data_IF_811009213006
#
_entry.id   IF_811009213006
#
_cell.length_a   1.000
_cell.length_b   1.000
_cell.length_c   1.000
_cell.angle_alpha   90.00
_cell.angle_beta   90.00
_cell.angle_gamma   90.00
#
_symmetry.space_group_name_H-M   'P 1'
#
loop_
_entity.id
_entity.type
_entity.pdbx_description
1 polymer ?
#
# COMPACT_ATOMS: atom_id res chain seq x y z
N UNK A 1 17.81 9.96 32.14
CA UNK A 1 16.27 9.86 31.81
C UNK A 1 16.32 9.58 30.25
N UNK A 2 15.36 8.82 29.64
CA UNK A 2 15.19 9.14 27.93
C UNK A 2 15.36 10.87 27.74
N UNK A 3 15.70 11.17 26.33
CA UNK A 3 15.16 12.55 25.78
C UNK A 3 13.93 12.25 24.93
N UNK A 4 13.15 11.82 24.84
CA UNK A 4 11.78 11.36 24.27
C UNK A 4 11.44 9.66 24.75
N UNK A 5 10.16 9.91 24.75
CA UNK A 5 8.89 8.68 25.00
C UNK A 5 9.38 7.62 23.37
N UNK A 6 9.31 8.53 22.22
CA UNK A 6 9.71 7.73 21.00
C UNK A 6 10.20 8.33 20.30
N UNK A 7 11.25 7.62 19.78
CA UNK A 7 11.95 7.58 17.99
C UNK A 7 11.50 7.68 17.14
N UNK A 8 11.12 7.93 15.83
CA UNK A 8 10.19 7.22 14.99
C UNK A 8 11.56 7.24 13.74
N UNK A 9 12.58 6.11 13.27
CA UNK A 9 13.03 6.57 11.75
C UNK A 9 12.21 6.15 10.77
N UNK A 10 12.39 7.11 9.91
CA UNK A 10 11.44 7.40 8.83
C UNK A 10 10.53 8.44 8.45
N UNK A 11 10.07 9.26 8.34
CA UNK A 11 8.82 10.67 8.25
C UNK A 11 8.38 10.39 6.63
N UNK A 12 8.13 9.05 6.47
CA UNK A 12 7.35 8.86 5.29
C UNK A 12 5.73 8.60 5.83
N UNK A 13 4.33 8.41 5.13
CA UNK A 13 3.37 8.22 5.52
C UNK A 13 3.14 7.39 6.64
N UNK A 14 3.81 6.17 7.10
CA UNK A 14 3.70 5.79 8.50
C UNK A 14 4.11 6.26 9.50
N UNK A 15 5.34 7.00 9.44
CA UNK A 15 6.13 7.57 10.17
C UNK A 15 5.69 8.88 11.43
N UNK A 16 4.81 9.39 9.91
CA UNK A 16 4.46 10.56 10.19
C UNK A 16 3.18 10.83 10.44
N UNK A 17 2.63 9.81 10.20
CA UNK A 17 1.03 9.57 10.90
C UNK A 17 1.28 9.19 12.36
N UNK A 18 1.65 8.09 12.55
CA UNK A 18 2.07 7.71 14.09
C UNK A 18 2.75 9.06 14.68
N UNK A 19 3.76 9.41 14.44
CA UNK A 19 4.39 10.58 15.42
C UNK A 19 3.06 11.79 15.05
N UNK A 20 2.34 12.14 14.66
CA UNK A 20 1.20 13.10 14.77
C UNK A 20 0.22 12.26 15.88
N UNK A 21 -0.08 11.58 15.52
CA UNK A 21 -1.04 10.75 16.59
C UNK A 21 -0.59 10.68 17.99
N UNK A 22 0.87 10.47 18.27
CA UNK A 22 1.50 10.20 19.38
C UNK A 22 1.53 11.74 20.24
N UNK A 23 1.97 12.69 19.13
CA UNK A 23 2.09 13.74 19.59
C UNK A 23 0.84 14.50 20.12
N UNK A 24 -0.30 14.43 19.24
CA UNK A 24 -1.76 14.77 19.81
C UNK A 24 -1.99 13.98 21.12
N UNK A 25 -1.10 13.70 21.44
CA UNK A 25 -1.93 12.81 22.86
C UNK A 25 -0.77 12.99 23.86
N UNK A 26 -0.02 14.22 23.48
CA UNK A 26 0.97 14.38 24.55
C UNK A 26 2.61 13.67 24.75
N UNK A 27 2.54 12.98 23.64
CA UNK A 27 3.94 11.98 24.29
C UNK A 27 5.06 12.89 23.16
N UNK A 28 6.25 12.98 23.69
CA UNK A 28 7.43 13.57 23.08
C UNK A 28 8.03 12.46 22.39
N UNK A 29 8.26 12.94 20.99
CA UNK A 29 8.27 12.56 19.70
C UNK A 29 9.38 13.40 18.91
N UNK A 30 10.59 12.16 18.55
CA UNK A 30 11.22 12.58 17.48
C UNK A 30 11.46 12.13 16.14
N UNK A 31 10.72 12.66 15.50
CA UNK A 31 10.97 12.06 14.26
C UNK A 31 11.90 12.26 13.20
N UNK A 32 12.86 10.80 12.45
CA UNK A 32 13.88 11.57 11.68
C UNK A 32 13.58 11.19 10.05
N UNK A 33 13.49 11.87 9.06
CA UNK A 33 13.35 11.40 8.02
C UNK A 33 14.74 12.22 7.29
N UNK A 34 14.87 11.21 6.12
CA UNK A 34 16.46 11.15 5.50
C UNK A 34 16.24 12.17 4.34
N UNK A 35 15.12 12.08 3.67
CA UNK A 35 14.82 12.60 2.24
C UNK A 35 15.00 14.63 2.99
N UNK A 36 15.47 15.04 2.09
CA UNK A 36 15.01 16.43 2.05
C UNK A 36 13.53 16.92 0.90
N UNK A 37 13.79 16.17 0.37
CA UNK A 37 12.38 16.31 -0.68
C UNK A 37 11.56 14.91 -0.63
N UNK A 38 10.20 15.17 -0.61
CA UNK A 38 9.53 13.84 -1.26
C UNK A 38 9.40 14.18 -2.63
N UNK A 39 9.74 12.75 -2.75
CA UNK A 39 9.43 12.85 -4.83
C UNK A 39 8.41 11.68 -5.36
N UNK A 40 8.03 11.91 -6.17
CA UNK A 40 7.18 10.91 -6.85
C UNK A 40 8.00 9.61 -6.80
N UNK A 41 7.76 8.18 -5.92
CA UNK A 41 8.19 6.87 -6.10
C UNK A 41 7.18 6.05 -7.37
N UNK A 42 6.31 6.59 -7.54
CA UNK A 42 5.42 5.64 -8.11
C UNK A 42 4.63 4.73 -7.43
N UNK A 43 3.99 4.96 -6.30
CA UNK A 43 3.62 3.95 -5.21
C UNK A 43 3.08 4.79 -4.03
N UNK A 44 1.81 4.40 -3.03
CA UNK A 44 1.84 4.92 -2.22
C UNK A 44 0.14 6.08 -2.56
N UNK A 45 -0.63 5.85 -3.15
CA UNK A 45 -1.22 6.72 -3.75
C UNK A 45 -2.85 6.11 -3.64
N UNK A 46 -2.83 5.62 -3.14
CA UNK A 46 -4.40 4.56 -3.15
C UNK A 46 -4.68 3.92 -2.15
N UNK A 47 -5.79 4.23 -1.20
CA UNK A 47 -6.24 3.94 -0.11
C UNK A 47 -7.43 3.55 0.18
N UNK A 48 -7.55 1.81 0.44
CA UNK A 48 -8.77 1.09 -0.24
C UNK A 48 -10.07 1.56 1.28
N UNK A 49 -11.11 1.32 0.78
CA UNK A 49 -12.42 1.74 2.08
C UNK A 49 -12.00 1.33 3.66
N UNK A 50 -11.35 -0.01 3.81
CA UNK A 50 -11.38 -0.30 5.21
C UNK A 50 -10.02 0.06 5.34
N UNK A 51 -8.87 0.85 5.14
CA UNK A 51 -7.94 1.88 4.97
C UNK A 51 -8.02 3.00 4.94
N UNK A 52 -9.20 3.91 4.43
CA UNK A 52 -10.20 4.84 5.14
C UNK A 52 -10.50 4.92 6.28
N UNK A 53 -11.58 4.00 6.77
CA UNK A 53 -11.76 3.85 7.77
C UNK A 53 -10.81 4.09 8.93
N UNK A 54 -9.89 3.11 8.94
CA UNK A 54 -8.12 3.43 9.94
C UNK A 54 -7.39 4.89 9.80
N UNK A 55 -7.51 5.52 8.81
CA UNK A 55 -7.32 7.06 8.55
C UNK A 55 -8.41 7.70 9.20
N UNK A 56 -9.59 7.51 9.38
CA UNK A 56 -10.59 8.18 10.33
C UNK A 56 -10.27 7.72 11.59
N UNK A 57 -10.14 7.18 11.68
CA UNK A 57 -9.83 6.07 13.26
C UNK A 57 -8.63 7.04 13.79
N UNK A 58 -7.79 7.63 13.04
CA UNK A 58 -6.29 7.84 13.57
C UNK A 58 -6.61 9.62 13.54
N UNK A 59 -7.78 10.30 13.62
CA UNK A 59 -8.04 12.05 13.57
C UNK A 59 -7.46 12.21 11.65
N UNK A 60 -7.43 11.53 10.95
CA UNK A 60 -6.46 12.39 10.08
C UNK A 60 -6.70 12.48 8.71
N UNK A 61 -8.34 11.93 8.47
CA UNK A 61 -8.96 11.86 7.57
C UNK A 61 -9.24 13.32 6.81
N UNK A 62 -9.63 14.24 7.64
CA UNK A 62 -10.12 15.57 6.88
C UNK A 62 -8.74 16.47 6.91
N UNK A 63 -7.31 15.92 7.29
CA UNK A 63 -6.15 16.46 6.97
C UNK A 63 -6.08 16.25 5.24
N UNK A 64 -6.47 14.69 5.00
CA UNK A 64 -6.25 14.06 4.02
C UNK A 64 -7.00 14.82 2.83
N UNK A 65 -8.36 15.04 3.10
CA UNK A 65 -9.12 15.40 1.83
C UNK A 65 -8.77 17.00 2.07
N UNK A 66 -8.57 17.98 3.16
CA UNK A 66 -8.28 19.07 2.58
C UNK A 66 -6.55 19.29 2.33
N UNK A 67 -5.91 18.35 2.03
CA UNK A 67 -4.81 18.21 1.02
C UNK A 67 -5.00 17.96 -0.35
N UNK A 68 -6.13 17.40 -1.20
CA UNK A 68 -6.19 17.51 -1.79
C UNK A 68 -6.40 15.55 -2.20
N UNK A 69 -7.52 14.70 -1.27
CA UNK A 69 -7.41 13.75 -1.35
C UNK A 69 -8.46 13.56 -2.09
N UNK A 70 -8.95 12.93 -3.02
CA UNK A 70 -10.24 12.49 -4.15
C UNK A 70 -10.72 10.99 -3.92
N UNK A 71 -11.93 10.91 -3.60
CA UNK A 71 -12.36 9.74 -3.68
C UNK A 71 -12.90 9.14 -5.22
N UNK A 72 -12.53 7.94 -5.09
CA UNK A 72 -13.16 7.02 -6.60
C UNK A 72 -13.90 6.77 -5.92
N UNK A 73 -15.20 6.72 -6.86
CA UNK A 73 -16.55 5.81 -6.30
C UNK A 73 -17.28 4.78 -7.03
N UNK A 74 -16.48 4.76 -8.12
CA UNK A 74 -16.74 3.22 -9.27
C UNK A 74 -15.62 2.21 -9.88
N UNK A 75 -15.69 1.67 -10.20
CA UNK A 75 -14.97 0.44 -10.58
C UNK A 75 -15.42 -0.52 -11.63
N UNK A 76 -14.67 -0.58 -12.81
CA UNK A 76 -14.49 -1.14 -13.99
C UNK A 76 -13.88 -2.48 -13.95
N UNK A 77 -13.95 -3.54 -13.92
CA UNK A 77 -13.20 -4.97 -14.37
C UNK A 77 -13.22 -5.18 -16.14
N UNK A 78 -11.94 -5.18 -16.62
CA UNK A 78 -12.45 -5.33 -18.15
C UNK A 78 -11.31 -6.56 -18.26
N UNK A 79 -11.83 -6.88 -19.11
CA UNK A 79 -10.67 -8.36 -19.87
C UNK A 79 -11.34 -8.32 -21.29
N UNK A 80 -10.17 -8.91 -22.08
CA UNK A 80 -10.07 -9.53 -23.50
C UNK A 80 -10.94 -10.61 -23.82
N UNK A 81 -11.81 -11.37 -22.92
CA UNK A 81 -12.54 -12.48 -23.28
C UNK A 81 -13.87 -11.58 -23.17
N UNK A 82 -14.48 -10.77 -22.91
CA UNK A 82 -15.53 -9.69 -22.47
C UNK A 82 -15.73 -8.70 -24.08
N UNK A 83 -17.09 -8.06 -24.03
CA UNK A 83 -17.13 -7.00 -24.66
C UNK A 83 -17.06 -5.56 -23.28
N UNK A 84 -16.66 -4.49 -24.35
CA UNK A 84 -17.05 -3.15 -23.04
C UNK A 84 -18.13 -2.95 -22.63
N UNK A 85 -18.69 -3.04 -23.21
CA UNK A 85 -20.13 -2.76 -22.75
C UNK A 85 -20.52 -3.69 -21.67
N UNK A 86 -20.49 -4.90 -22.06
CA UNK A 86 -20.53 -6.39 -20.49
C UNK A 86 -20.07 -5.94 -19.70
N UNK A 87 -18.82 -5.45 -19.57
CA UNK A 87 -18.13 -4.74 -18.30
C UNK A 87 -18.36 -3.86 -17.65
N UNK A 88 -18.91 -2.52 -18.40
CA UNK A 88 -19.31 -1.52 -18.21
C UNK A 88 -20.77 -1.47 -17.22
N UNK A 89 -21.73 -2.98 -17.99
CA UNK A 89 -22.71 -3.31 -17.64
C UNK A 89 -22.39 -3.84 -16.17
N UNK A 90 -21.40 -4.36 -15.96
CA UNK A 90 -20.98 -4.60 -14.40
C UNK A 90 -19.92 -3.65 -13.35
N UNK A 91 -20.78 -2.44 -13.23
CA UNK A 91 -19.67 -1.03 -12.66
C UNK A 91 -20.14 -1.59 -11.74
N UNK A 92 -19.10 -1.41 -10.63
CA UNK A 92 -19.31 -1.89 -9.46
C UNK A 92 -19.40 -0.24 -8.27
N UNK A 93 -20.57 -0.08 -7.63
CA UNK A 93 -19.88 1.33 -6.90
C UNK A 93 -19.15 0.79 -5.29
N UNK A 94 -18.28 1.74 -4.79
CA UNK A 94 -17.48 1.50 -4.12
C UNK A 94 -17.62 1.78 -2.74
N UNK A 95 -19.10 2.86 -2.58
CA UNK A 95 -19.20 3.20 -1.14
C UNK A 95 -19.83 2.14 -0.21
N UNK A 96 -20.19 0.74 -0.95
CA UNK A 96 -20.70 -0.50 -0.41
C UNK A 96 -19.79 -1.19 0.46
N UNK A 97 -18.58 -0.87 0.67
CA UNK A 97 -17.43 -1.45 1.10
C UNK A 97 -17.13 -1.32 2.65
N UNK A 98 -17.35 -0.26 2.71
CA UNK A 98 -17.12 0.50 4.19
C UNK A 98 -18.65 1.40 4.08
N UNK A 99 -18.66 1.29 5.84
CA UNK A 99 -19.96 2.64 6.18
C UNK A 99 -19.35 4.07 6.09
N UNK A 100 -19.94 5.05 5.53
CA UNK A 100 -20.16 6.47 5.70
C UNK A 100 -18.50 6.77 4.93
N UNK A 101 -18.07 5.67 4.17
CA UNK A 101 -16.78 5.68 2.98
C UNK A 101 -17.29 5.72 1.26
N UNK A 102 -16.70 6.93 0.94
CA UNK A 102 -17.62 7.23 -0.49
C UNK A 102 -17.15 6.20 -1.46
N UNK A 103 -16.14 5.72 -0.66
CA UNK A 103 -14.55 4.79 -1.89
C UNK A 103 -13.49 4.70 -1.62
N UNK A 104 -12.55 4.33 -1.97
CA UNK A 104 -11.35 4.51 -1.65
C UNK A 104 -10.78 5.83 -1.89
N UNK A 105 -9.46 6.54 -1.30
CA UNK A 105 -9.38 7.75 -0.97
C UNK A 105 -7.78 7.79 -2.01
N UNK A 106 -7.67 8.78 -2.89
CA UNK A 106 -6.28 8.83 -3.60
C UNK A 106 -5.67 10.25 -3.65
N UNK A 107 -4.22 9.96 -3.29
CA UNK A 107 -3.85 11.53 -2.92
C UNK A 107 -2.15 11.43 -3.22
N UNK A 108 -1.53 12.13 -4.32
CA UNK A 108 -0.18 11.65 -4.77
C UNK A 108 0.84 11.83 -3.54
N UNK A 109 1.97 10.71 -3.73
CA UNK A 109 2.89 10.79 -2.80
C UNK A 109 3.57 11.51 -2.13
N UNK A 110 4.26 12.42 -2.46
CA UNK A 110 5.17 13.47 -2.35
C UNK A 110 4.07 14.51 -1.53
N UNK A 111 2.99 14.60 -1.73
CA UNK A 111 1.87 15.53 -1.59
C UNK A 111 1.27 15.10 -0.15
N UNK A 112 1.14 13.41 0.04
CA UNK A 112 0.74 12.83 1.60
C UNK A 112 1.40 12.76 2.39
N UNK A 113 3.02 12.83 1.90
CA UNK A 113 4.14 12.23 3.31
C UNK A 113 4.43 13.35 3.56
N UNK A 114 4.52 15.18 2.75
CA UNK A 114 4.71 16.40 3.27
C UNK A 114 3.61 16.65 4.17
N UNK A 115 2.08 16.24 3.76
CA UNK A 115 1.05 16.90 4.68
C UNK A 115 1.11 16.21 6.24
N UNK A 116 1.36 14.99 6.19
CA UNK A 116 1.80 14.27 7.10
C UNK A 116 3.06 14.60 8.06
N UNK A 117 3.75 15.02 7.42
CA UNK A 117 5.44 14.93 8.04
C UNK A 117 4.84 16.62 8.82
N UNK A 118 3.93 17.87 8.23
CA UNK A 118 4.02 18.96 8.89
C UNK A 118 3.24 18.90 9.60
N UNK A 119 1.73 17.76 9.63
CA UNK A 119 0.79 17.09 10.84
C UNK A 119 1.70 16.87 12.15
N UNK A 120 2.30 16.10 11.73
CA UNK A 120 3.78 15.77 13.14
C UNK A 120 3.91 16.82 13.89
N UNK A 121 4.81 17.85 13.03
CA UNK A 121 5.15 19.21 13.39
C UNK A 121 4.54 20.21 14.38
N UNK A 122 2.89 20.42 13.53
CA UNK A 122 2.31 20.89 13.96
C UNK A 122 1.35 20.53 15.34
N UNK A 123 1.58 19.50 15.36
CA UNK A 123 1.21 18.26 16.76
C UNK A 123 2.23 18.26 17.96
N UNK A 124 3.38 18.68 17.80
CA UNK A 124 4.38 19.44 18.72
C UNK A 124 5.70 17.76 18.46
N UNK A 125 5.12 17.10 17.52
CA UNK A 125 6.65 16.25 17.32
C UNK A 125 8.19 17.35 16.71
N UNK A 126 9.28 16.58 17.40
CA UNK A 126 10.45 17.28 17.09
C UNK A 126 10.70 16.18 15.20
N UNK A 127 10.51 16.82 14.39
CA UNK A 127 10.71 16.11 13.18
C UNK A 127 11.42 16.89 12.56
N UNK A 128 12.14 16.18 12.16
CA UNK A 128 13.99 16.35 11.16
C UNK A 128 14.00 16.10 9.67
N UNK A 129 14.15 16.99 8.90
CA UNK A 129 14.44 16.24 7.45
C UNK A 129 15.55 16.44 7.26
N UNK A 130 16.42 15.99 6.26
CA UNK A 130 17.98 15.70 5.43
C UNK A 130 18.19 14.81 6.67
N UNK A 131 18.42 14.28 7.74
CA UNK A 131 18.66 13.76 8.80
C UNK A 131 18.99 12.40 8.40
N UNK A 132 20.43 11.50 8.41
CA UNK A 132 21.13 10.35 8.53
C UNK A 132 21.03 9.77 9.71
N UNK A 133 20.00 8.65 10.34
CA UNK A 133 20.44 7.74 11.10
C UNK A 133 21.81 6.81 10.70
N UNK A 134 22.82 7.17 11.46
CA UNK A 134 23.90 6.48 11.22
C UNK A 134 24.37 5.66 12.14
N UNK A 135 23.37 5.19 13.63
CA UNK A 135 23.48 4.18 14.56
C UNK A 135 22.38 3.87 15.36
N UNK A 136 22.41 2.37 15.42
CA UNK A 136 21.07 2.25 15.93
C UNK A 136 21.38 1.29 17.49
N UNK A 137 20.84 1.74 18.41
CA UNK A 137 21.02 1.03 19.56
C UNK A 137 19.29 0.86 20.15
N UNK A 138 19.36 -1.12 20.26
CA UNK A 138 18.24 -1.22 20.69
C UNK A 138 18.24 -1.91 22.35
N UNK A 139 17.68 -2.42 22.83
CA UNK A 139 17.39 -2.99 24.46
C UNK A 139 16.66 -2.43 25.00
N UNK A 140 17.39 -2.14 26.71
CA UNK A 140 16.74 -1.63 27.65
C UNK A 140 16.39 -0.14 27.19
N UNK A 141 17.55 0.31 27.03
CA UNK A 141 18.00 1.67 26.68
C UNK A 141 17.98 2.58 25.06
N UNK A 142 16.76 2.43 24.20
CA UNK A 142 16.99 2.80 22.99
C UNK A 142 17.81 3.60 22.19
N UNK A 143 18.18 4.27 21.28
CA UNK A 143 18.06 5.40 20.88
C UNK A 143 19.31 5.13 19.50
N UNK A 144 19.44 6.71 18.79
CA UNK A 144 20.15 6.48 17.51
C UNK A 144 21.25 7.50 17.84
N UNK A 145 21.89 7.39 16.76
CA UNK A 145 22.80 8.48 16.47
C UNK A 145 22.92 8.88 14.98
N UNK A 146 22.96 10.42 14.47
CA UNK A 146 22.35 10.51 13.06
C UNK A 146 22.92 11.80 12.71
N UNK A 147 23.13 12.16 11.34
CA UNK A 147 23.94 13.27 11.22
C UNK A 147 22.71 14.65 10.83
N UNK A 148 23.16 15.56 11.16
CA UNK A 148 22.58 16.85 10.24
C UNK A 148 23.16 18.04 9.92
N UNK A 149 23.61 17.48 8.69
CA UNK A 149 24.82 18.45 7.98
C UNK A 149 25.68 17.84 8.41
N UNK A 150 26.92 18.31 8.86
CA UNK A 150 28.33 17.61 9.69
C UNK A 150 28.07 17.41 11.17
N UNK A 151 26.98 17.65 12.08
CA UNK A 151 26.47 17.70 13.32
C UNK A 151 26.03 16.16 13.79
N UNK A 152 27.23 15.27 14.25
CA UNK A 152 26.80 14.30 15.10
C UNK A 152 26.21 14.76 16.28
N UNK A 153 24.69 13.96 16.20
CA UNK A 153 23.68 14.40 17.77
C UNK A 153 23.28 12.89 17.92
N UNK A 154 23.44 12.32 19.30
CA UNK A 154 22.47 11.49 19.89
C UNK A 154 21.17 11.43 21.03
N UNK A 155 20.33 10.99 20.29
CA UNK A 155 18.82 10.98 21.45
C UNK A 155 18.41 9.37 21.75
N UNK A 156 18.13 9.57 22.75
CA UNK A 156 17.94 8.25 23.52
C UNK A 156 16.03 7.93 24.07
N UNK A 157 15.08 7.11 23.96
CA UNK A 157 13.99 7.18 24.18
C UNK A 157 13.69 6.01 24.92
N UNK A 158 12.36 5.62 24.82
CA UNK A 158 11.98 4.27 25.47
C UNK A 158 11.43 3.88 24.91
N UNK A 159 11.14 4.05 23.35
CA UNK A 159 10.63 2.74 22.35
C UNK A 159 11.41 3.62 21.04
N UNK A 160 12.08 2.88 20.24
CA UNK A 160 12.08 3.36 18.99
C UNK A 160 11.45 2.58 18.14
N UNK A 161 10.57 2.87 16.89
CA UNK A 161 9.90 2.49 15.54
C UNK A 161 10.75 2.81 14.76
N UNK A 162 10.53 1.78 13.67
CA UNK A 162 11.20 1.50 12.71
C UNK A 162 9.67 1.76 11.60
N UNK A 163 9.99 2.72 11.03
CA UNK A 163 8.83 3.08 9.52
C UNK A 163 10.09 3.87 8.30
N UNK A 164 11.03 3.08 8.44
CA UNK A 164 12.27 3.65 7.13
C UNK A 164 11.84 2.83 5.82
N UNK A 165 10.62 2.26 5.68
CA UNK A 165 10.48 1.44 4.51
C UNK A 165 11.31 -0.17 4.48
N UNK A 166 11.07 -0.34 2.95
CA UNK A 166 11.48 -1.90 2.34
C UNK A 166 13.40 -1.81 3.25
N UNK A 167 14.27 -0.80 2.74
CA UNK A 167 15.55 -1.21 2.89
C UNK A 167 15.80 -0.32 4.91
N UNK A 168 14.45 -0.94 5.80
CA UNK A 168 14.98 -0.67 7.06
C UNK A 168 16.08 -0.97 7.57
N UNK A 169 17.11 -0.25 8.21
CA UNK A 169 18.25 0.14 9.02
C UNK A 169 17.33 -0.65 10.94
N UNK A 170 16.31 0.48 10.70
CA UNK A 170 15.63 -0.59 12.27
C UNK A 170 15.87 -2.17 12.24
N UNK A 171 14.81 -2.63 11.15
CA UNK A 171 15.01 -3.90 11.12
C UNK A 171 16.20 -4.87 11.20
N UNK A 172 17.34 -4.35 10.70
CA UNK A 172 18.43 -4.73 10.74
C UNK A 172 18.96 -4.56 11.64
N UNK A 173 19.18 -3.55 12.43
CA UNK A 173 20.16 -3.72 13.62
C UNK A 173 18.98 -4.37 15.09
N UNK A 174 17.73 -4.49 14.34
CA UNK A 174 16.77 -5.43 15.21
C UNK A 174 16.86 -7.36 14.99
N UNK A 175 17.89 -7.89 14.05
CA UNK A 175 17.81 -8.77 13.67
C UNK A 175 16.54 -9.60 13.10
N UNK A 176 15.60 -8.59 12.52
CA UNK A 176 14.43 -9.35 12.40
C UNK A 176 14.52 -9.67 10.62
N UNK A 177 14.36 -10.51 10.41
CA UNK A 177 14.40 -11.37 9.04
C UNK A 177 13.19 -11.57 8.03
N UNK A 178 13.01 -11.15 6.89
CA UNK A 178 11.61 -11.12 6.31
C UNK A 178 11.81 -12.56 5.36
N UNK A 179 10.55 -12.89 5.57
CA UNK A 179 10.56 -13.87 4.58
C UNK A 179 10.39 -13.53 3.40
N UNK A 180 10.73 -14.01 2.00
CA UNK A 180 9.79 -13.32 0.41
C UNK A 180 9.24 -14.49 -0.49
N UNK A 181 8.70 -14.40 -0.52
CA UNK A 181 8.07 -14.65 -2.31
C UNK A 181 9.21 -14.97 -3.27
N UNK A 182 8.62 -15.68 -4.39
CA UNK A 182 9.35 -15.27 -5.46
C UNK A 182 8.48 -14.23 -6.66
N UNK A 183 9.46 -13.45 -6.81
CA UNK A 183 8.69 -12.51 -7.57
C UNK A 183 7.67 -13.36 -9.32
N UNK A 184 6.89 -13.09 -9.48
CA UNK A 184 5.91 -13.62 -10.65
C UNK A 184 5.42 -12.33 -11.79
N UNK A 185 5.79 -11.43 -11.66
CA UNK A 185 6.05 -10.06 -12.74
C UNK A 185 6.36 -9.03 -12.86
N UNK A 186 6.67 -8.14 -13.38
CA UNK A 186 6.84 -6.71 -13.83
C UNK A 186 5.68 -6.09 -13.70
N UNK A 187 5.91 -4.68 -12.56
CA UNK A 187 5.06 -3.73 -12.61
C UNK A 187 5.62 -2.44 -13.07
N UNK A 188 5.21 -1.61 -13.52
CA UNK A 188 5.62 -0.72 -14.38
C UNK A 188 4.06 0.71 -13.55
N UNK A 189 4.81 1.81 -13.63
CA UNK A 189 3.92 2.87 -13.24
C UNK A 189 4.36 4.48 -13.48
N UNK A 190 3.31 4.78 -13.92
CA UNK A 190 3.45 6.60 -14.70
C UNK A 190 2.00 7.03 -14.14
N UNK A 191 2.56 8.43 -13.75
CA UNK A 191 1.39 9.65 -14.02
C UNK A 191 0.86 10.50 -14.63
N UNK A 192 0.31 10.15 -15.36
CA UNK A 192 -0.50 10.71 -16.84
C UNK A 192 -1.41 11.77 -16.65
N UNK A 193 -0.95 13.30 -17.02
CA UNK A 193 -1.91 14.50 -17.26
C UNK A 193 -2.23 14.61 -18.74
N UNK A 194 -3.45 15.19 -19.30
CA UNK A 194 -4.18 15.78 -20.15
C UNK A 194 -5.34 14.76 -20.28
N UNK A 195 -5.61 13.92 -19.13
CA UNK A 195 -6.49 12.97 -19.08
C UNK A 195 -7.97 13.25 -18.99
N UNK A 196 -8.77 14.94 -19.50
CA UNK A 196 -9.94 15.59 -19.16
C UNK A 196 -10.93 14.48 -19.63
N UNK A 197 -10.89 13.52 -20.66
CA UNK A 197 -11.70 12.62 -20.98
C UNK A 197 -11.65 11.34 -20.42
N UNK A 198 -11.09 11.08 -19.14
CA UNK A 198 -10.94 9.67 -18.47
C UNK A 198 -12.29 10.71 -17.17
N UNK A 199 -13.23 9.40 -16.83
CA UNK A 199 -14.21 9.55 -15.78
C UNK A 199 -13.53 9.61 -14.58
N UNK A 200 -13.19 11.20 -13.55
CA UNK A 200 -12.16 11.15 -12.37
C UNK A 200 -12.82 10.32 -11.06
N UNK A 201 -13.66 9.59 -11.30
CA UNK A 201 -14.80 9.25 -10.31
C UNK A 201 -14.80 7.92 -10.18
N UNK A 202 -14.36 7.45 -11.65
CA UNK A 202 -14.12 5.99 -12.25
C UNK A 202 -12.26 5.53 -12.03
N UNK A 203 -12.03 4.06 -10.97
CA UNK A 203 -10.94 3.17 -11.07
C UNK A 203 -10.66 2.26 -12.08
N UNK A 204 -10.34 1.95 -13.07
CA UNK A 204 -10.63 0.82 -13.90
C UNK A 204 -9.49 -0.32 -13.86
N UNK A 205 -9.28 -1.80 -13.65
CA UNK A 205 -8.43 -2.68 -13.71
C UNK A 205 -8.75 -3.43 -15.26
N UNK A 206 -8.15 -4.01 -15.83
CA UNK A 206 -7.82 -5.09 -17.14
C UNK A 206 -6.76 -5.91 -17.62
N UNK A 207 -6.91 -7.08 -18.23
CA UNK A 207 -6.29 -7.27 -18.76
C UNK A 207 -6.50 -8.11 -20.24
N UNK A 208 -5.22 -7.21 -21.66
CA UNK A 208 -5.62 -7.82 -22.65
C UNK A 208 -3.81 -7.93 -23.27
N UNK A 209 -3.91 -9.21 -23.72
CA UNK A 209 -2.29 -10.09 -24.41
C UNK A 209 -1.70 -10.00 -23.44
N UNK A 210 -0.36 -9.54 -23.38
CA UNK A 210 0.56 -9.58 -22.93
C UNK A 210 0.59 -8.44 -21.81
N UNK A 211 -0.12 -7.45 -21.16
CA UNK A 211 -0.51 -6.90 -20.56
C UNK A 211 -1.72 -6.42 -19.69
N UNK A 212 -1.32 -6.27 -18.16
CA UNK A 212 -2.65 -6.18 -17.19
C UNK A 212 -2.07 -4.46 -16.74
N UNK A 213 -3.09 -3.82 -17.06
CA UNK A 213 -3.46 -1.88 -16.69
C UNK A 213 -4.12 -2.32 -15.21
N UNK A 214 -4.05 -0.79 -14.52
CA UNK A 214 -4.62 -0.26 -13.34
C UNK A 214 -4.84 1.01 -13.62
N UNK A 215 -5.74 1.56 -13.41
CA UNK A 215 -5.92 3.21 -13.59
C UNK A 215 -6.84 3.70 -12.43
N UNK A 216 -5.73 4.68 -11.74
CA UNK A 216 -6.23 5.59 -10.19
C UNK A 216 -6.53 7.06 -10.86
N UNK A 217 -7.72 7.46 -11.13
CA UNK A 217 -7.76 8.81 -11.03
C UNK A 217 -6.80 9.80 -9.48
N UNK A 218 -6.54 10.89 -9.96
CA UNK A 218 -5.97 11.77 -9.19
C UNK A 218 -6.83 13.22 -9.20
N UNK A 219 -7.82 13.46 -9.82
CA UNK A 219 -8.48 14.75 -9.93
C UNK A 219 -7.70 15.67 -10.85
N UNK A 220 -8.00 16.96 -11.75
CA UNK A 220 -7.70 17.91 -12.45
C UNK A 220 -7.31 17.02 -13.80
N UNK A 221 -7.69 15.89 -14.25
CA UNK A 221 -7.02 15.41 -15.95
C UNK A 221 -6.19 14.94 -15.55
N UNK A 222 -5.44 14.07 -14.19
CA UNK A 222 -4.25 13.13 -13.76
C UNK A 222 -4.86 12.17 -13.40
N UNK A 223 -4.33 10.75 -13.77
CA UNK A 223 -4.82 10.02 -13.82
C UNK A 223 -3.30 8.61 -13.56
N UNK A 224 -3.32 8.48 -12.46
CA UNK A 224 -1.73 7.47 -11.89
C UNK A 224 -2.21 6.15 -12.78
N UNK A 225 -1.52 5.90 -12.94
CA UNK A 225 -1.62 4.18 -14.08
C UNK A 225 -0.21 3.59 -13.82
N UNK A 226 -0.99 1.61 -13.74
CA UNK A 226 0.54 0.65 -13.36
C UNK A 226 -0.21 0.07 -14.47
N UNK A 227 1.02 -0.79 -14.81
CA UNK A 227 1.28 -1.84 -15.73
C UNK A 227 1.78 -3.36 -15.61
N UNK A 228 1.39 -4.06 -15.31
CA UNK A 228 1.43 -5.68 -15.08
C UNK A 228 2.23 -6.27 -16.62
N UNK A 229 3.37 -7.31 -16.52
CA UNK A 229 3.85 -7.55 -17.66
C UNK A 229 4.90 -8.86 -17.51
N UNK A 230 5.04 -10.18 -18.60
CA UNK A 230 5.76 -11.35 -17.54
C UNK A 230 6.96 -11.21 -17.32
N UNK A 231 7.62 -11.77 -16.19
CA UNK A 231 9.11 -11.65 -15.81
C UNK A 231 10.56 -11.74 -17.39
N UNK A 232 9.89 -12.18 -17.97
CA UNK A 232 11.06 -12.51 -19.15
C UNK A 232 10.77 -10.99 -20.36
N UNK A 233 10.43 -9.82 -19.87
CA UNK A 233 10.02 -8.72 -20.47
C UNK A 233 10.86 -7.99 -19.74
N UNK A 234 11.40 -8.01 -19.15
CA UNK A 234 12.37 -6.80 -18.10
C UNK A 234 12.79 -5.79 -18.47
N UNK A 235 13.21 -5.58 -19.79
CA UNK A 235 13.64 -4.78 -21.17
C UNK A 235 12.48 -3.96 -21.31
N UNK A 236 11.30 -4.54 -21.62
CA UNK A 236 9.77 -3.89 -22.19
C UNK A 236 9.71 -2.36 -22.21
N UNK A 237 9.88 -1.43 -21.31
CA UNK A 237 9.97 -0.09 -20.71
C UNK A 237 11.09 0.53 -20.58
N UNK A 238 12.15 -0.09 -20.86
CA UNK A 238 13.39 0.73 -20.43
C UNK A 238 13.91 1.61 -21.80
N UNK A 239 14.99 2.38 -21.32
CA UNK A 239 15.51 3.83 -22.12
C UNK A 239 14.58 4.83 -22.40
N UNK A 240 14.94 5.98 -23.23
CA UNK A 240 14.16 7.10 -23.74
C UNK A 240 13.29 6.70 -24.43
N UNK A 241 12.79 6.34 -25.13
CA UNK A 241 10.73 6.18 -25.25
C UNK A 241 10.16 5.50 -24.23
N UNK A 242 10.67 4.64 -23.24
CA UNK A 242 9.92 3.55 -22.21
C UNK A 242 9.04 4.36 -21.80
N UNK A 243 8.78 5.60 -21.28
CA UNK A 243 7.65 5.94 -20.81
C UNK A 243 6.31 5.89 -21.85
N UNK A 244 6.74 6.51 -23.25
CA UNK A 244 5.81 6.06 -23.74
C UNK A 244 5.05 5.22 -24.88
N UNK A 245 6.41 3.52 -24.81
CA UNK A 245 5.50 2.57 -25.06
C UNK A 245 5.26 2.05 -24.16
N UNK A 246 5.23 2.67 -23.03
CA UNK A 246 4.55 2.35 -21.60
C UNK A 246 3.24 2.81 -21.98
N UNK A 247 2.94 4.19 -21.96
CA UNK A 247 1.21 4.66 -22.75
C UNK A 247 0.70 4.10 -23.78
N UNK A 248 1.40 3.52 -24.67
CA UNK A 248 1.17 2.99 -25.82
C UNK A 248 0.37 1.60 -25.56
N UNK A 249 0.95 0.80 -24.95
CA UNK A 249 0.03 -0.62 -24.36
C UNK A 249 -0.84 -0.71 -23.53
N UNK A 250 -1.24 1.02 -22.93
CA UNK A 250 -2.45 0.94 -22.75
C UNK A 250 -3.84 1.29 -24.14
N UNK A 251 -3.21 1.04 -25.33
CA UNK A 251 -4.19 0.83 -26.22
C UNK A 251 -4.38 -0.54 -26.60
N UNK A 252 -6.40 -0.87 -25.62
CA UNK A 252 -6.53 -2.05 -25.21
C UNK A 252 -8.08 -2.00 -26.44
N UNK A 253 -8.17 -2.95 -26.82
CA UNK A 253 -9.92 -2.93 -27.09
C UNK A 253 -10.94 -3.40 -26.54
N UNK A 254 -10.73 -3.79 -25.68
CA UNK A 254 -11.23 -4.44 -24.19
C UNK A 254 -11.79 -2.92 -23.42
N UNK A 255 -10.80 -1.90 -23.17
CA UNK A 255 -10.78 -0.76 -22.54
C UNK A 255 -10.79 0.42 -23.46
N UNK A 256 -12.17 0.79 -24.02
CA UNK A 256 -11.96 2.44 -24.74
C UNK A 256 -11.72 3.35 -24.23
N UNK A 257 -11.88 3.57 -23.19
CA UNK A 257 -11.55 4.79 -22.52
C UNK A 257 -10.11 4.88 -22.27
N UNK A 258 -9.10 3.97 -22.37
CA UNK A 258 -7.77 4.20 -22.42
C UNK A 258 -7.26 5.19 -23.20
N UNK A 259 -8.03 4.97 -24.26
CA UNK A 259 -7.67 6.33 -25.46
C UNK A 259 -7.19 7.28 -24.90
N UNK A 260 -7.85 7.89 -24.12
CA UNK A 260 -7.42 8.74 -23.13
C UNK A 260 -6.45 9.23 -22.19
N UNK A 261 -5.66 8.16 -21.87
CA UNK A 261 -4.44 7.52 -21.16
C UNK A 261 -3.09 7.39 -22.68
N UNK A 262 -3.74 7.22 -23.40
CA UNK A 262 -3.18 7.04 -24.62
C UNK A 262 -2.83 8.22 -25.32
N UNK A 263 -3.46 9.21 -25.32
CA UNK A 263 -3.47 10.86 -25.83
C UNK A 263 -2.59 11.43 -24.50
N UNK A 264 -2.50 10.89 -23.27
CA UNK A 264 -2.14 12.08 -22.40
C UNK A 264 -0.47 12.10 -22.56
N UNK A 265 0.10 12.76 -21.65
CA UNK A 265 1.76 12.73 -21.24
C UNK A 265 2.13 12.17 -19.81
N UNK A 266 3.58 12.22 -20.20
CA UNK A 266 3.81 11.86 -19.07
C UNK A 266 3.95 13.28 -17.90
N UNK A 267 3.81 12.92 -16.41
CA UNK A 267 3.45 13.84 -15.28
C UNK A 267 4.41 13.62 -14.58
N UNK A 268 5.51 12.88 -14.24
CA UNK A 268 6.34 12.25 -14.01
C UNK A 268 7.30 11.31 -14.29
N UNK A 269 8.19 10.49 -13.69
CA UNK A 269 9.24 9.56 -13.92
C UNK A 269 8.04 8.43 -14.27
N UNK A 270 8.74 7.32 -15.02
CA UNK A 270 8.42 5.84 -15.12
C UNK A 270 9.22 4.79 -14.62
N UNK A 271 8.80 4.66 -13.55
CA UNK A 271 9.28 3.12 -12.72
C UNK A 271 8.89 2.08 -12.91
N UNK A 272 9.38 0.73 -12.78
CA UNK A 272 9.55 -0.36 -13.07
C UNK A 272 10.44 -1.24 -12.08
N UNK A 273 9.30 -2.17 -11.56
CA UNK A 273 10.14 -3.16 -10.60
C UNK A 273 9.23 -4.39 -10.11
N UNK A 274 10.12 -5.42 -10.06
CA UNK A 274 10.23 -6.77 -9.36
C UNK A 274 8.67 -6.70 -8.03
N UNK A 275 7.66 -7.53 -8.53
CA UNK A 275 6.46 -7.65 -7.62
C UNK A 275 6.96 -9.04 -6.65
N UNK A 276 7.11 -8.94 -5.34
CA UNK A 276 6.83 -10.27 -4.42
C UNK A 276 6.32 -9.72 -2.83
N UNK A 277 5.66 -10.34 -2.30
CA UNK A 277 5.38 -10.53 -1.00
C UNK A 277 6.77 -10.68 -0.20
N UNK A 278 6.79 -9.86 1.14
CA UNK A 278 7.84 -9.52 1.80
C UNK A 278 6.85 -10.00 3.40
N UNK A 279 6.94 -10.27 4.68
CA UNK A 279 6.47 -10.27 5.65
C UNK A 279 7.60 -11.24 6.66
N UNK A 280 7.36 -10.53 7.96
CA UNK A 280 7.95 -11.17 9.03
C UNK A 280 6.60 -11.62 9.83
N UNK A 281 6.68 -12.79 10.85
CA UNK A 281 5.10 -12.78 11.43
C UNK A 281 5.72 -11.90 13.17
N UNK A 282 7.15 -11.70 13.56
CA UNK A 282 7.47 -10.40 14.59
C UNK A 282 7.61 -9.50 13.87
N UNK A 283 6.99 -8.55 14.27
CA UNK A 283 7.70 -6.84 13.54
C UNK A 283 8.63 -6.38 14.92
N UNK A 284 8.57 -6.89 15.84
CA UNK A 284 9.12 -6.20 16.98
C UNK A 284 10.32 -7.19 17.63
N UNK A 285 10.94 -6.33 18.35
CA UNK A 285 12.30 -6.69 19.03
C UNK A 285 12.21 -5.93 20.45
N UNK A 286 12.89 -6.80 21.52
CA UNK A 286 13.32 -5.48 22.65
C UNK A 286 13.58 -3.98 22.26
N UNK A 287 12.87 -3.16 22.60
CA UNK A 287 13.25 -1.75 22.52
C UNK A 287 12.92 -1.15 21.08
N UNK A 288 12.11 -1.92 20.53
CA UNK A 288 11.71 -1.59 19.44
C UNK A 288 10.47 -2.19 18.54
N UNK A 289 9.76 -1.90 17.88
CA UNK A 289 8.16 -1.96 16.98
C UNK A 289 8.70 -1.38 15.18
N UNK A 290 7.96 -2.49 14.32
CA UNK A 290 8.10 -1.78 12.95
C UNK A 290 6.82 -1.67 12.27
N UNK A 291 6.60 -0.85 11.74
CA UNK A 291 5.26 -0.37 10.74
C UNK A 291 5.74 -0.03 9.58
N UNK A 292 4.27 -0.73 8.67
CA UNK A 292 4.15 -0.31 7.55
C UNK A 292 5.19 -1.39 6.47
N UNK A 293 5.99 -0.82 5.65
CA UNK A 293 7.20 -1.97 4.40
C UNK A 293 8.28 -1.82 5.26
N UNK A 294 8.56 -1.32 6.18
CA UNK A 294 9.90 -2.03 7.67
C UNK A 294 9.51 -3.38 7.98
N UNK A 295 7.92 -3.86 8.55
CA UNK A 295 8.07 -4.93 8.84
C UNK A 295 7.43 -5.56 7.82
N UNK A 296 7.88 -5.44 6.35
CA UNK A 296 7.53 -5.77 5.35
C UNK A 296 5.88 -5.60 4.10
N UNK A 297 5.82 -6.17 3.08
CA UNK A 297 5.04 -5.62 2.36
C UNK A 297 3.99 -6.51 1.22
N UNK A 298 3.14 -6.03 0.69
CA UNK A 298 2.41 -6.85 0.36
C UNK A 298 3.00 -6.72 -1.37
N UNK A 299 3.02 -7.67 -2.75
CA UNK A 299 2.75 -7.61 -3.86
C UNK A 299 1.60 -6.36 -4.31
N UNK A 300 1.86 -5.46 -4.79
CA UNK A 300 0.90 -4.01 -5.35
C UNK A 300 0.63 -3.99 -6.39
N UNK A 301 0.03 -5.53 -6.56
CA UNK A 301 -1.39 -5.82 -7.67
C UNK A 301 -2.50 -5.88 -6.88
N UNK A 302 -2.67 -5.48 -5.45
CA UNK A 302 -3.91 -5.71 -4.51
C UNK A 302 -3.88 -3.71 -4.10
N UNK A 303 -2.94 -3.05 -4.01
CA UNK A 303 -3.07 -1.75 -3.86
C UNK A 303 -3.18 -1.72 -2.62
N UNK A 304 -3.01 -2.53 -1.61
CA UNK A 304 -2.92 -1.97 0.18
C UNK A 304 -2.02 -1.56 0.78
N UNK A 305 -0.63 -1.07 0.31
CA UNK A 305 0.43 -0.69 1.11
C UNK A 305 -0.36 0.55 2.37
N UNK A 306 -0.88 0.97 1.38
CA UNK A 306 -1.33 2.47 2.67
C UNK A 306 -2.39 1.81 3.73
N UNK A 307 -3.47 1.09 3.22
CA UNK A 307 -4.04 0.72 4.11
C UNK A 307 -3.32 -0.37 5.41
N UNK A 308 -2.24 -1.09 4.94
CA UNK A 308 -1.78 -2.19 5.69
C UNK A 308 -1.04 -1.30 6.84
N UNK A 309 -0.60 0.39 6.39
CA UNK A 309 0.46 0.78 6.63
C UNK A 309 -0.13 1.61 7.64
N UNK A 310 -1.44 2.54 7.65
CA UNK A 310 -2.34 2.76 8.77
C UNK A 310 -2.91 1.75 9.86
N UNK A 311 -3.51 0.59 9.23
CA UNK A 311 -3.88 -0.28 10.45
C UNK A 311 -2.54 -0.67 11.49
N UNK A 312 -1.39 -0.31 11.38
CA UNK A 312 -0.17 -1.19 11.72
C UNK A 312 -0.07 0.41 12.71
N UNK A 313 -0.12 1.64 12.03
CA UNK A 313 -0.13 2.87 12.80
C UNK A 313 -1.37 3.16 13.98
N UNK A 314 -2.66 2.61 13.35
CA UNK A 314 -3.60 2.85 14.73
C UNK A 314 -3.66 1.32 15.88
N UNK A 315 -2.58 0.43 15.70
CA UNK A 315 -2.94 -0.83 16.57
C UNK A 315 -1.68 -0.38 17.28
N UNK A 316 -0.43 0.07 16.92
CA UNK A 316 0.84 0.56 17.66
C UNK A 316 0.41 1.92 18.25
N UNK A 317 -0.52 2.48 17.88
CA UNK A 317 -0.85 4.08 18.68
C UNK A 317 -1.65 3.85 19.59
N UNK A 318 -2.59 2.72 19.81
CA UNK A 318 -3.52 2.13 20.56
C UNK A 318 -2.75 1.32 22.08
N UNK A 319 -1.56 0.10 21.36
CA UNK A 319 -0.73 -0.07 21.91
C UNK A 319 0.04 0.88 23.38
N UNK A 320 0.41 1.75 22.74
CA UNK A 320 0.98 2.81 23.30
C UNK A 320 0.28 3.80 24.23
N UNK A 321 -0.92 3.98 23.76
CA UNK A 321 -2.28 4.83 24.38
C UNK A 321 -2.40 3.74 25.62
N UNK A 322 -2.91 2.77 25.95
CA UNK A 322 -3.39 1.42 26.55
C UNK A 322 -2.43 1.62 27.65
N UNK A 323 -1.32 2.11 27.44
CA UNK A 323 -0.25 1.90 29.13
C UNK A 323 -0.09 2.73 30.12
N UNK A 324 -1.15 4.17 29.80
CA UNK A 324 -1.00 5.12 30.26
C UNK A 324 -1.67 5.16 31.58
N UNK A 325 -2.56 3.99 31.75
CA UNK A 325 -3.22 4.03 32.94
C UNK A 325 -2.96 4.60 34.69
N UNK A 326 -2.87 5.70 34.63
CA UNK A 326 -2.18 6.08 36.38
C UNK A 326 -1.05 7.11 36.16
N UNK A 327 -0.45 6.92 35.31
CA UNK A 327 0.95 8.10 35.25
C UNK A 327 1.51 8.39 34.18
N UNK A 328 1.96 9.66 33.89
CA UNK A 328 2.83 10.34 32.54
C UNK A 328 4.17 9.48 32.62
N UNK A 329 4.52 9.19 33.97
CA UNK A 329 6.38 8.50 34.13
C UNK A 329 5.89 7.03 34.01
N UNK A 330 5.13 6.28 33.79
CA UNK A 330 4.81 5.43 33.99
C UNK A 330 5.07 4.24 32.48
N UNK A 331 5.50 4.82 31.51
CA UNK A 331 5.68 3.79 29.86
C UNK A 331 6.27 2.31 30.76
N UNK A 332 5.47 1.67 30.71
CA UNK A 332 6.01 0.19 30.39
C UNK A 332 6.40 -0.11 29.52
N UNK A 333 7.03 -1.01 29.30
CA UNK A 333 7.35 -1.54 27.72
C UNK A 333 6.01 -2.14 27.36
N UNK A 334 5.80 -1.82 26.75
CA UNK A 334 4.18 -2.29 25.54
C UNK A 334 4.68 -3.64 25.15
N UNK A 335 3.53 -4.54 25.66
CA UNK A 335 3.34 -6.08 24.35
C UNK A 335 2.81 -5.92 23.37
N UNK A 336 4.07 -5.47 22.18
CA UNK A 336 3.30 -5.88 20.77
C UNK A 336 3.30 -7.56 20.22
N UNK A 337 2.59 -8.29 20.82
CA UNK A 337 2.55 -9.60 20.80
C UNK A 337 0.85 -9.37 20.09
N UNK A 338 0.08 -9.42 20.25
CA UNK A 338 -1.52 -8.68 20.02
C UNK A 338 -1.09 -8.02 18.55
N UNK A 339 -0.26 -7.10 18.25
CA UNK A 339 0.34 -6.45 17.32
C UNK A 339 0.84 -7.73 16.14
N UNK A 340 1.52 -8.04 16.34
CA UNK A 340 2.08 -9.48 15.68
C UNK A 340 1.10 -10.48 15.43
N UNK A 341 0.42 -10.61 16.13
CA UNK A 341 -0.84 -12.02 15.76
C UNK A 341 -1.53 -11.37 14.87
N UNK A 342 -2.28 -9.89 14.53
CA UNK A 342 -3.11 -9.25 14.12
C UNK A 342 -2.85 -9.09 12.87
N UNK A 343 -1.39 -8.91 12.93
CA UNK A 343 -0.55 -8.34 11.65
C UNK A 343 -0.37 -9.97 11.07
N UNK A 344 -0.03 -10.83 11.30
CA UNK A 344 0.65 -12.29 10.94
C UNK A 344 -0.77 -12.34 10.30
N UNK A 345 -1.82 -12.61 10.87
CA UNK A 345 -3.40 -13.04 9.97
C UNK A 345 -3.54 -12.30 9.14
N UNK A 346 -3.25 -10.75 9.34
CA UNK A 346 -3.94 -10.03 8.39
C UNK A 346 -2.94 -10.32 7.15
N UNK A 347 -1.82 -10.22 7.19
CA UNK A 347 -0.45 -10.14 6.33
C UNK A 347 -1.05 -11.75 5.34
N UNK A 348 -1.14 -12.96 5.71
CA UNK A 348 -1.39 -14.45 5.31
C UNK A 348 -2.60 -13.87 4.46
N UNK A 349 -3.79 -13.15 4.96
CA UNK A 349 -5.14 -12.83 4.45
C UNK A 349 -5.01 -12.18 3.14
N UNK A 350 -4.48 -10.84 2.98
CA UNK A 350 -3.70 -10.57 2.08
C UNK A 350 -2.80 -11.04 0.71
N UNK A 351 -1.92 -11.76 1.43
CA UNK A 351 -0.95 -12.78 0.62
C UNK A 351 -1.62 -13.63 -0.54
N UNK A 352 -2.89 -14.26 -0.06
CA UNK A 352 -3.43 -15.41 -0.39
C UNK A 352 -4.26 -13.99 -1.62
N UNK A 353 -4.96 -13.00 -1.39
CA UNK A 353 -5.61 -12.11 -1.98
C UNK A 353 -4.87 -12.01 -2.74
N UNK A 354 -3.66 -11.74 -2.85
CA UNK A 354 -2.95 -10.73 -3.92
C UNK A 354 -2.49 -12.13 -4.56
N UNK A 355 -1.93 -13.38 -4.31
CA UNK A 355 -1.96 -14.55 -5.24
C UNK A 355 -2.89 -14.73 -6.32
N UNK A 356 -4.13 -14.42 -5.82
CA UNK A 356 -5.09 -14.74 -6.63
C UNK A 356 -5.61 -14.04 -7.65
N UNK A 357 -5.43 -12.65 -6.95
CA UNK A 357 -5.57 -11.38 -7.79
C UNK A 357 -4.17 -11.53 -8.97
N UNK A 358 -2.85 -12.22 -9.26
CA UNK A 358 -1.94 -12.12 -9.53
C UNK A 358 -2.40 -13.16 -10.65
N UNK A 359 -2.60 -14.30 -9.90
CA UNK A 359 -3.03 -15.35 -10.94
C UNK A 359 -4.07 -15.67 -11.99
N UNK A 360 -5.36 -14.53 -11.84
CA UNK A 360 -5.96 -13.82 -12.50
C UNK A 360 -5.78 -12.74 -13.74
N UNK A 361 -4.98 -11.60 -13.27
CA UNK A 361 -4.78 -10.47 -13.92
C UNK A 361 -3.14 -10.60 -15.01
N UNK A 362 -1.95 -11.36 -13.82
CA UNK A 362 -0.92 -11.19 -14.40
C UNK A 362 -0.32 -12.31 -15.01
N UNK A 363 -1.02 -13.22 -15.43
CA UNK A 363 -0.68 -14.39 -16.33
C UNK A 363 -1.66 -14.20 -17.50
N UNK A 364 -0.16 -14.36 -18.25
CA UNK A 364 -0.82 -13.80 -19.88
C UNK A 364 -1.20 -15.42 -20.97
N UNK A 365 -1.18 -15.17 -22.25
CA UNK A 365 -1.52 -16.10 -23.03
C UNK A 365 -3.07 -17.07 -22.87
N UNK A 366 -3.38 -17.80 -23.84
CA UNK A 366 -4.45 -18.42 -24.27
C UNK A 366 -4.97 -18.75 -23.13
N UNK A 367 -4.08 -20.05 -22.51
CA UNK A 367 -4.75 -20.84 -21.30
C UNK A 367 -4.89 -19.58 -20.37
N UNK A 368 -4.51 -18.52 -19.74
CA UNK A 368 -4.88 -17.71 -18.70
C UNK A 368 -5.88 -17.06 -18.92
N UNK A 369 -6.14 -16.37 -20.64
CA UNK A 369 -7.06 -15.94 -20.93
C UNK A 369 -8.27 -16.54 -21.14
N UNK A 370 -8.39 -17.83 -20.75
CA UNK A 370 -9.21 -19.04 -21.11
C UNK A 370 -10.17 -18.98 -19.11
N UNK A 371 -8.78 -19.38 -18.55
CA UNK A 371 -9.15 -19.08 -17.28
C UNK A 371 -9.95 -17.54 -16.34
N UNK A 372 -9.62 -16.44 -16.84
CA UNK A 372 -10.12 -15.87 -16.54
C UNK A 372 -11.61 -15.64 -17.14
N UNK A 373 -12.23 -15.94 -18.67
CA UNK A 373 -13.51 -16.06 -18.71
C UNK A 373 -14.32 -17.11 -18.09
N UNK A 374 -13.60 -18.17 -17.76
CA UNK A 374 -14.10 -19.00 -17.23
C UNK A 374 -14.62 -18.52 -15.45
N UNK A 375 -13.54 -17.71 -15.01
CA UNK A 375 -13.99 -16.86 -13.68
C UNK A 375 -15.27 -16.24 -13.88
N UNK A 376 -15.20 -15.24 -15.00
CA UNK A 376 -16.18 -14.75 -14.82
C UNK A 376 -17.14 -15.25 -14.94
N UNK A 377 -17.67 -16.47 -15.55
CA UNK A 377 -18.56 -17.21 -16.20
C UNK A 377 -19.28 -17.64 -15.00
N UNK A 378 -18.46 -18.02 -13.84
CA UNK A 378 -18.72 -18.82 -12.89
C UNK A 378 -19.24 -17.81 -11.53
N UNK A 379 -18.10 -16.47 -11.55
CA UNK A 379 -18.81 -15.67 -10.16
C UNK A 379 -20.49 -15.49 -10.55
N UNK A 380 -20.97 -15.12 -11.60
CA UNK A 380 -22.36 -14.95 -11.79
C UNK A 380 -23.36 -16.76 -11.11
N UNK A 381 -22.92 -17.50 -11.39
CA UNK A 381 -23.67 -18.67 -10.76
C UNK A 381 -22.69 -19.22 -8.92
N UNK A 382 -22.17 -18.75 -8.83
CA UNK A 382 -21.17 -19.02 -7.40
C UNK A 382 -20.23 -17.71 -6.94
N UNK A 383 -21.05 -16.65 -6.08
CA UNK A 383 -20.51 -15.43 -5.83
C UNK A 383 -18.94 -15.27 -4.94
N UNK A 384 -18.85 -16.59 -4.23
CA UNK A 384 -18.03 -16.96 -2.93
C UNK A 384 -16.67 -16.73 -3.83
N UNK A 385 -16.54 -16.90 -5.58
CA UNK A 385 -15.74 -17.16 -6.30
C UNK A 385 -14.79 -15.59 -6.10
N UNK A 386 -15.86 -14.25 -6.03
CA UNK A 386 -15.55 -12.95 -5.90
C UNK A 386 -15.24 -12.82 -4.44
N UNK A 387 -15.08 -13.20 -3.34
CA UNK A 387 -15.13 -13.10 -2.03
C UNK A 387 -13.63 -12.32 -1.82
N UNK A 388 -12.62 -12.49 -3.06
CA UNK A 388 -11.32 -12.16 -2.71
C UNK A 388 -11.82 -10.45 -3.35
N UNK A 389 -12.03 -10.01 -3.99
CA UNK A 389 -12.21 -8.51 -4.00
C UNK A 389 -12.87 -7.73 -2.45
N UNK A 390 -13.97 -8.57 -2.14
CA UNK A 390 -14.65 -8.19 -0.78
C UNK A 390 -13.03 -8.08 0.41
N UNK A 391 -12.44 -9.04 0.65
CA UNK A 391 -10.94 -9.06 1.14
C UNK A 391 -10.03 -7.84 0.79
N UNK A 392 -10.19 -7.38 -0.44
CA UNK A 392 -9.10 -6.42 -0.65
C UNK A 392 -9.17 -5.32 -0.04
N UNK A 393 -11.23 -4.62 -0.55
CA UNK A 393 -12.08 -3.55 -0.37
C UNK A 393 -12.38 -3.14 0.63
N UNK A 394 -13.17 -4.04 1.10
CA UNK A 394 -13.97 -4.07 2.96
C UNK A 394 -12.52 -4.36 4.12
N UNK A 395 -11.47 -5.48 3.44
CA UNK A 395 -10.70 -5.64 4.57
C UNK A 395 -10.66 -7.29 4.74
N UNK A 396 -9.80 -8.11 4.91
CA UNK A 396 -9.49 -9.36 4.90
C UNK A 396 -10.51 -9.87 5.99
N UNK A 397 -10.66 -9.12 6.74
CA UNK A 397 -11.93 -10.26 7.82
C UNK A 397 -13.59 -9.90 7.33
N UNK A 398 -13.47 -9.15 6.34
CA UNK A 398 -15.00 -9.42 5.54
C UNK A 398 -15.07 -10.66 4.58
N UNK A 399 -14.43 -11.22 4.52
CA UNK A 399 -14.04 -12.32 3.99
C UNK A 399 -13.89 -13.76 4.95
N UNK A 400 -14.79 -15.01 4.97
CA UNK A 400 -15.18 -15.36 6.06
C UNK A 400 -12.90 -16.74 6.21
N UNK A 401 -12.69 -17.08 7.15
CA UNK A 401 -11.72 -17.55 7.73
C UNK A 401 -11.01 -18.53 6.86
N UNK A 402 -12.55 -19.63 6.27
CA UNK A 402 -12.26 -20.84 4.99
C UNK A 402 -11.92 -20.63 4.40
N UNK A 403 -12.22 -19.32 3.72
CA UNK A 403 -12.03 -18.66 2.21
C UNK A 403 -10.66 -18.46 1.43
N UNK A 404 -9.68 -18.57 2.79
CA UNK A 404 -8.14 -18.43 2.66
C UNK A 404 -7.06 -19.15 2.58
N UNK A 405 -7.86 -20.73 1.81
CA UNK A 405 -7.34 -21.81 1.72
C UNK A 405 -6.91 -22.42 0.75
N UNK A 406 -5.61 -23.19 0.06
CA UNK A 406 -5.43 -23.74 -0.70
C UNK A 406 -6.12 -24.25 -1.82
N UNK A 407 -7.04 -25.07 -1.16
CA UNK A 407 -8.17 -25.65 -1.62
C UNK A 407 -9.11 -24.98 -2.66
N UNK A 408 -9.72 -23.58 -2.13
CA UNK A 408 -10.31 -22.61 -2.79
C UNK A 408 -9.47 -21.93 -3.90
N UNK A 409 -8.35 -21.74 -3.53
CA UNK A 409 -7.24 -21.26 -4.21
C UNK A 409 -7.68 -22.37 -5.38
N UNK A 410 -7.38 -23.26 -5.38
CA UNK A 410 -7.10 -24.52 -6.33
C UNK A 410 -8.60 -24.19 -7.15
N UNK A 411 -9.27 -24.14 -6.76
CA UNK A 411 -11.03 -24.05 -7.16
C UNK A 411 -10.79 -22.91 -7.71
N UNK A 412 -10.31 -21.57 -7.45
CA UNK A 412 -10.66 -20.41 -7.95
C UNK A 412 -9.80 -20.30 -9.19
N UNK A 413 -8.42 -20.40 -9.02
CA UNK A 413 -7.42 -20.87 -10.60
C UNK A 413 -7.73 -21.77 -10.86
N UNK A 414 -8.76 -22.77 -10.55
CA UNK A 414 -8.79 -24.07 -11.69
C UNK A 414 -8.12 -24.67 -13.00
N UNK A 415 -7.59 -25.04 -13.21
CA UNK A 415 -7.38 -25.70 -14.42
C UNK A 415 -8.39 -26.78 -14.82
N UNK A 416 -9.07 -26.64 -15.57
CA UNK A 416 -9.64 -28.32 -15.86
C UNK A 416 -8.79 -29.40 -16.03
N UNK A 417 -8.42 -30.19 -15.60
CA UNK A 417 -7.50 -31.21 -16.06
C UNK A 417 -8.56 -32.09 -17.09
N UNK A 418 -8.43 -31.71 -18.16
CA UNK A 418 -8.88 -32.59 -19.35
C UNK A 418 -9.32 -33.83 -18.42
N UNK A 419 -10.47 -33.79 -18.74
CA UNK A 419 -11.02 -35.44 -18.13
C UNK A 419 -10.29 -36.45 -19.57
N UNK A 420 -9.61 -37.52 -19.05
CA UNK A 420 -9.49 -38.12 -20.20
C UNK A 420 -10.42 -39.24 -21.15
#
# INVERSE_FOLDING_TARGET
MADYDVIIVGGGIGGSALATVLARAGRAVLLLEASEQYVDRVRGEWIAPWGVTEVRRLGLYDLLIGAGGHHITRHITYDESRSPEAAEAGVLPLNIFAPDVAGPLCIGHPHHCQTLFDAARAAGADARRGVLVSDIRLGADPGVTFLEGDLETRATARLLVGADGRTSGVREAAAITLRQDKPHHWFAGLLVEGCEGWDPDLQSIGTEGDFGFLAFPQGGGRVRVYGGYALDQAQRFKGPDGARRFLDAFAMACSPANRHLVAGRPAGPLYSYINADAWTDEPFAPGCVLVGDAAGWNDPIIGLGLSITYRDVRIVSDILAAGDEGSPAAFAPPDFKPYAQERAERMRRLRFAASIQAGLDMEFGPAARERRRRHFDRIAADPSLGLNGLAVMAGPEAAPADYFTEANRARILAHEQAQP
#
